data_IF_352697637886
#
_entry.id   IF_352697637886
#
_cell.length_a   1.000
_cell.length_b   1.000
_cell.length_c   1.000
_cell.angle_alpha   90.00
_cell.angle_beta   90.00
_cell.angle_gamma   90.00
#
_symmetry.space_group_name_H-M   'P 1'
#
loop_
_entity.id
_entity.type
_entity.pdbx_description
1 polymer ?
#
# COMPACT_ATOMS: atom_id res chain seq x y z
N UNK A 1 20.04 8.87 -2.17
CA UNK A 1 18.24 8.54 -2.09
C UNK A 1 18.36 7.11 -1.05
N UNK A 2 17.23 7.52 -0.23
CA UNK A 2 16.81 6.24 0.61
C UNK A 2 16.49 4.75 -0.07
N UNK A 3 16.55 4.13 0.22
CA UNK A 3 15.29 2.75 0.09
C UNK A 3 14.19 3.11 -0.43
N UNK A 4 13.82 3.49 0.92
CA UNK A 4 12.03 3.81 0.73
C UNK A 4 11.82 5.07 -0.18
N UNK A 5 12.73 5.82 -0.86
CA UNK A 5 12.72 7.02 -1.11
C UNK A 5 12.32 6.54 -3.07
N UNK A 6 13.57 5.63 -3.31
CA UNK A 6 13.82 4.71 -4.77
C UNK A 6 12.59 3.93 -4.78
N UNK A 7 11.75 3.19 -3.83
CA UNK A 7 10.49 2.27 -3.88
C UNK A 7 9.37 2.74 -3.83
N UNK A 8 9.48 4.20 -3.08
CA UNK A 8 8.14 5.18 -3.63
C UNK A 8 8.01 5.45 -4.40
N UNK A 9 9.02 6.28 -5.61
CA UNK A 9 9.09 6.58 -6.72
C UNK A 9 8.86 5.71 -7.50
N UNK A 10 9.36 4.42 -7.47
CA UNK A 10 8.93 3.04 -8.36
C UNK A 10 7.09 2.63 -8.82
N UNK A 11 6.52 3.34 -7.31
CA UNK A 11 4.98 2.03 -6.71
C UNK A 11 4.37 3.45 -6.76
N UNK A 12 4.44 5.05 -6.74
CA UNK A 12 3.50 5.67 -5.85
C UNK A 12 2.41 5.68 -6.94
N UNK A 13 2.78 6.25 -8.45
CA UNK A 13 2.09 6.57 -9.36
C UNK A 13 1.25 5.39 -9.76
N UNK A 14 1.50 3.82 -9.80
CA UNK A 14 1.02 2.68 -9.97
C UNK A 14 -0.17 2.45 -8.70
N UNK A 15 0.22 2.91 -7.82
CA UNK A 15 -0.40 2.57 -6.33
C UNK A 15 -2.13 3.84 -6.49
N UNK A 16 -1.25 4.67 -6.56
CA UNK A 16 -2.19 5.61 -6.89
C UNK A 16 -3.62 5.34 -8.10
N UNK A 17 -3.38 4.42 -8.91
CA UNK A 17 -4.25 4.28 -10.51
C UNK A 17 -4.91 2.98 -9.80
N UNK A 18 -4.13 1.77 -9.38
CA UNK A 18 -4.68 0.31 -8.85
C UNK A 18 -5.95 0.48 -7.34
N UNK A 19 -5.04 0.94 -6.57
CA UNK A 19 -6.15 0.83 -5.53
C UNK A 19 -7.03 0.92 -5.52
N UNK A 20 -7.87 2.46 -6.01
CA UNK A 20 -9.36 2.47 -6.06
C UNK A 20 -10.19 1.66 -6.68
N UNK A 21 -9.57 1.44 -8.14
CA UNK A 21 -9.87 0.65 -8.76
C UNK A 21 -10.25 -0.73 -8.07
N UNK A 22 -9.34 -1.36 -7.57
CA UNK A 22 -9.21 -3.07 -7.01
C UNK A 22 -10.29 -2.57 -5.84
N UNK A 23 -10.21 -1.64 -5.06
CA UNK A 23 -11.13 -1.01 -4.00
C UNK A 23 -12.88 -1.64 -4.49
N UNK A 24 -12.69 -0.51 -5.82
CA UNK A 24 -14.45 -0.74 -6.37
C UNK A 24 -14.90 -1.71 -7.23
N UNK A 25 -13.96 -3.12 -7.72
CA UNK A 25 -14.24 -4.09 -8.29
C UNK A 25 -14.29 -5.34 -7.43
N UNK A 26 -13.17 -5.16 -6.12
CA UNK A 26 -13.10 -6.08 -5.28
C UNK A 26 -13.22 -6.41 -4.04
N UNK A 27 -13.82 -4.88 -3.37
CA UNK A 27 -14.06 -4.57 -2.62
C UNK A 27 -14.95 -5.41 -1.69
N UNK A 28 -16.33 -5.40 -2.42
CA UNK A 28 -17.81 -6.49 -2.02
C UNK A 28 -17.15 -7.46 -1.59
N UNK A 29 -15.91 -8.66 -2.27
CA UNK A 29 -15.87 -9.73 -1.78
C UNK A 29 -14.61 -9.70 -1.09
N UNK A 30 -13.82 -8.52 -0.89
CA UNK A 30 -13.12 -8.54 -0.23
C UNK A 30 -13.03 -7.11 0.84
N UNK A 31 -14.16 -7.17 1.79
CA UNK A 31 -13.99 -6.04 2.37
C UNK A 31 -12.73 -5.71 3.05
N UNK A 32 -11.74 -6.51 3.55
CA UNK A 32 -10.62 -5.83 4.04
C UNK A 32 -9.82 -4.72 3.14
N UNK A 33 -9.77 -5.10 1.74
CA UNK A 33 -9.17 -4.13 0.83
C UNK A 33 -10.01 -2.78 0.72
N UNK A 34 -10.91 -2.61 1.13
CA UNK A 34 -11.46 -1.02 1.61
C UNK A 34 -11.06 -0.16 2.56
N UNK A 35 -10.41 -1.28 3.35
CA UNK A 35 -9.23 -0.53 4.43
C UNK A 35 -8.01 -0.61 4.44
N UNK A 36 -7.75 -1.41 3.74
CA UNK A 36 -6.38 -1.13 2.63
C UNK A 36 -6.24 0.11 1.87
N UNK A 37 -7.65 0.43 1.21
CA UNK A 37 -7.80 1.72 0.59
C UNK A 37 -7.59 2.69 1.69
N UNK A 38 -8.47 3.04 2.56
CA UNK A 38 -8.06 3.80 3.77
C UNK A 38 -6.61 4.01 4.47
N UNK A 39 -6.33 3.04 4.19
CA UNK A 39 -4.92 3.11 4.81
C UNK A 39 -3.72 3.69 4.21
N UNK A 40 -4.06 3.44 2.43
CA UNK A 40 -3.31 3.95 1.66
C UNK A 40 -3.67 5.42 1.74
N UNK A 41 -4.63 5.74 1.75
CA UNK A 41 -4.55 7.15 1.38
C UNK A 41 -3.73 7.90 2.84
N UNK A 42 -3.93 7.79 3.83
CA UNK A 42 -3.45 8.18 4.85
C UNK A 42 -2.00 8.07 4.71
N UNK A 43 -1.54 7.10 4.16
CA UNK A 43 0.63 7.18 3.61
C UNK A 43 0.58 8.10 3.29
N UNK A 44 -0.43 8.05 1.73
CA UNK A 44 -0.19 9.46 0.67
C UNK A 44 0.03 10.71 0.90
N UNK A 45 -0.94 11.13 1.94
CA UNK A 45 -1.25 12.22 3.25
C UNK A 45 -0.21 12.09 4.23
N UNK A 46 0.98 11.26 4.39
CA UNK A 46 2.09 11.77 5.29
C UNK A 46 3.01 11.97 4.76
N UNK A 47 3.35 11.07 3.36
CA UNK A 47 4.42 11.17 2.52
C UNK A 47 4.12 13.08 1.80
N UNK A 48 3.10 13.10 1.23
CA UNK A 48 2.78 14.74 0.79
C UNK A 48 2.97 15.65 1.82
N UNK A 49 3.11 15.61 3.00
CA UNK A 49 2.83 16.10 4.16
C UNK A 49 4.77 16.47 5.03
N UNK A 50 5.30 15.12 4.39
CA UNK A 50 6.86 15.21 4.76
C UNK A 50 7.90 15.91 4.06
N UNK A 51 7.34 15.93 3.04
CA UNK A 51 8.34 16.53 1.27
C UNK A 51 8.85 15.65 1.24
N UNK A 52 10.50 16.43 1.60
CA UNK A 52 11.95 15.89 1.54
C UNK A 52 12.18 14.99 2.63
N UNK A 53 11.64 14.98 3.68
CA UNK A 53 11.93 13.86 4.89
C UNK A 53 11.14 12.54 4.88
N UNK A 54 11.58 11.73 5.98
CA UNK A 54 11.03 10.56 6.27
C UNK A 54 10.23 10.67 6.62
N UNK A 55 8.94 10.35 6.01
CA UNK A 55 7.71 10.01 6.66
C UNK A 55 7.26 9.36 8.25
N UNK A 56 6.96 9.51 8.83
CA UNK A 56 6.39 8.47 10.14
C UNK A 56 5.24 7.73 9.71
N UNK A 57 5.36 6.62 8.98
CA UNK A 57 4.78 5.57 8.73
C UNK A 57 4.61 4.34 9.17
N UNK A 58 4.78 3.99 10.41
CA UNK A 58 4.81 3.41 11.18
C UNK A 58 3.79 2.57 11.86
N UNK A 59 3.09 3.35 11.83
CA UNK A 59 1.18 2.80 12.36
C UNK A 59 0.65 2.36 11.06
N UNK A 60 0.99 3.12 9.91
CA UNK A 60 -0.20 2.77 8.72
C UNK A 60 0.12 1.13 8.15
N UNK A 61 1.63 0.85 8.38
CA UNK A 61 2.39 0.01 7.71
C UNK A 61 1.84 -1.39 8.42
N UNK A 62 2.39 -0.99 10.30
CA UNK A 62 1.77 -2.44 10.70
C UNK A 62 -0.08 -3.03 10.82
N UNK A 63 -0.66 -1.01 10.49
CA UNK A 63 -2.50 -1.85 10.13
C UNK A 63 -2.25 -2.23 8.69
N UNK A 64 -2.01 -2.30 8.07
CA UNK A 64 -1.34 -2.94 6.57
C UNK A 64 -1.10 -4.12 6.87
N UNK A 65 0.01 -4.97 7.37
CA UNK A 65 0.54 -6.18 7.61
C UNK A 65 -0.74 -6.83 8.30
N UNK A 66 -1.36 -6.14 9.32
CA UNK A 66 -1.88 -6.76 9.86
C UNK A 66 -4.28 -7.12 9.18
N UNK A 67 -4.45 -6.07 7.94
CA UNK A 67 -5.76 -6.50 7.54
C UNK A 67 -5.05 -7.08 6.53
N UNK A 68 -4.31 -7.12 6.26
CA UNK A 68 -3.85 -8.58 4.66
C UNK A 68 -3.12 -9.21 5.14
N UNK A 69 -2.83 -10.01 6.38
CA UNK A 69 -2.16 -10.99 6.95
C UNK A 69 -0.87 -10.77 6.07
N UNK A 70 -0.12 -10.22 6.47
CA UNK A 70 0.93 -9.79 5.94
C UNK A 70 1.52 -9.68 4.61
N UNK A 71 0.16 -9.22 4.03
CA UNK A 71 -0.08 -9.18 2.01
C UNK A 71 0.15 -10.47 1.42
N UNK A 72 -0.52 -11.47 2.32
CA UNK A 72 -1.01 -12.60 1.50
C UNK A 72 -2.00 -12.60 0.42
N UNK A 73 -1.48 -13.07 -0.34
CA UNK A 73 -2.49 -12.96 -2.02
C UNK A 73 -3.51 -14.04 -1.89
N UNK A 74 -5.11 -13.68 -1.78
CA UNK A 74 -6.05 -14.47 -1.93
C UNK A 74 -6.01 -15.21 -3.35
N UNK A 75 -6.41 -16.49 -3.46
CA UNK A 75 -6.30 -17.08 -4.62
C UNK A 75 -7.73 -16.94 -5.69
N UNK A 76 -8.68 -16.29 -5.31
CA UNK A 76 -9.39 -15.93 -5.81
C UNK A 76 -9.76 -14.36 -6.32
N UNK A 77 -8.60 -14.04 -6.22
CA UNK A 77 -7.81 -12.25 -6.34
C UNK A 77 -7.71 -12.17 -8.37
N UNK A 78 -6.99 -11.05 -8.51
CA UNK A 78 -6.52 -11.12 -10.11
C UNK A 78 -5.29 -10.45 -9.88
N UNK A 79 -4.85 -10.27 -11.07
CA UNK A 79 -3.26 -9.67 -11.32
C UNK A 79 -3.22 -8.32 -10.98
N UNK A 80 -4.26 -7.61 -10.48
CA UNK A 80 -3.99 -6.17 -10.27
C UNK A 80 -4.27 -6.14 -8.41
N UNK A 81 -4.87 -7.01 -8.05
CA UNK A 81 -5.09 -7.08 -6.75
C UNK A 81 -3.34 -7.34 -6.20
N UNK A 82 -3.19 -8.80 -7.05
CA UNK A 82 -1.94 -9.19 -6.36
C UNK A 82 -0.54 -8.21 -6.45
N UNK A 83 -0.96 -7.63 -7.73
CA UNK A 83 0.48 -6.33 -7.73
C UNK A 83 -0.05 -5.13 -6.59
N UNK A 84 -1.12 -4.46 -6.19
CA UNK A 84 -1.15 -3.78 -5.37
C UNK A 84 -0.49 -4.29 -4.01
N UNK A 85 -0.81 -5.44 -3.58
CA UNK A 85 0.05 -6.54 -2.30
C UNK A 85 1.20 -6.43 -2.42
N UNK A 86 1.98 -6.50 -3.82
CA UNK A 86 2.96 -6.57 -3.95
C UNK A 86 3.65 -5.38 -3.39
N UNK A 87 3.60 -4.37 -4.35
CA UNK A 87 4.31 -2.93 -4.23
C UNK A 87 3.99 -2.83 -2.82
N UNK A 88 2.70 -2.95 -1.83
CA UNK A 88 2.62 -2.46 -0.55
C UNK A 88 3.69 -2.96 0.03
N UNK A 89 3.78 -4.62 -0.04
CA UNK A 89 4.87 -4.90 0.67
C UNK A 89 6.29 -4.92 0.58
N UNK A 90 6.82 -4.67 -0.84
CA UNK A 90 8.19 -3.46 -1.03
C UNK A 90 8.05 -2.25 -0.78
N UNK A 91 6.96 -1.13 -0.34
CA UNK A 91 7.13 -0.27 -0.26
C UNK A 91 7.36 -0.22 1.49
N UNK A 92 6.77 -1.17 2.44
CA UNK A 92 7.21 -1.24 3.80
C UNK A 92 8.66 -2.20 4.21
N UNK A 93 8.92 -2.92 3.48
CA UNK A 93 9.87 -3.46 3.59
C UNK A 93 10.95 -2.33 2.91
N UNK A 94 11.18 -1.62 2.37
CA UNK A 94 12.27 -0.63 2.40
C UNK A 94 11.68 0.38 3.44
N UNK A 95 10.86 0.97 4.06
CA UNK A 95 10.65 1.70 5.03
C UNK A 95 10.98 1.42 6.12
N UNK A 96 10.65 0.18 6.60
CA UNK A 96 11.46 -0.48 7.54
C UNK A 96 12.85 -1.51 7.94
N UNK A 97 13.16 -1.85 6.71
CA UNK A 97 14.91 -1.71 6.62
C UNK A 97 15.90 -0.51 6.47
#
# INVERSE_FOLDING_TARGET
>A
MTQFNEVKEKHIEKLELYVPVVARVHGDAHPEFHKVHEVYNEIIKKIKKAGTEKPDLNHEFKELRKITDNYTIPKDTCESYEAVYNMLSELDSAYNG
#
